data_IF_847215155441
#
_entry.id   IF_847215155441
#
_cell.length_a   1.000
_cell.length_b   1.000
_cell.length_c   1.000
_cell.angle_alpha   90.00
_cell.angle_beta   90.00
_cell.angle_gamma   90.00
#
_symmetry.space_group_name_H-M   'P 1'
#
loop_
_entity.id
_entity.type
_entity.pdbx_description
1 polymer ?
#
# COMPACT_ATOMS: atom_id res chain seq x y z
N UNK A 1 15.49 -7.02 2.33
CA UNK A 1 14.31 -6.82 1.12
C UNK A 1 13.64 -5.40 1.26
N UNK A 2 13.62 -4.82 0.50
CA UNK A 2 13.22 -3.27 0.52
C UNK A 2 11.67 -3.15 0.16
N UNK A 3 10.61 -2.90 0.71
CA UNK A 3 9.65 -3.20 0.18
C UNK A 3 7.95 -1.66 0.51
N UNK A 4 7.53 -1.16 -0.24
CA UNK A 4 7.08 0.27 0.29
C UNK A 4 5.44 -0.32 0.07
N UNK A 5 4.89 0.28 1.24
CA UNK A 5 3.21 0.25 0.96
C UNK A 5 2.49 1.70 1.34
N UNK A 6 1.48 1.77 0.48
CA UNK A 6 0.28 2.91 0.70
C UNK A 6 -0.30 2.72 1.97
N UNK A 7 0.03 3.76 2.57
CA UNK A 7 -1.48 4.05 3.58
C UNK A 7 -2.42 4.93 3.70
N UNK A 8 -3.17 4.87 2.98
CA UNK A 8 -4.35 5.82 2.65
C UNK A 8 -5.64 5.91 3.37
N UNK A 9 -6.02 7.31 4.39
CA UNK A 9 -6.67 7.44 5.20
C UNK A 9 -7.90 8.18 4.71
N UNK A 10 -9.65 7.72 4.47
CA UNK A 10 -10.33 8.75 3.96
C UNK A 10 -10.54 10.07 5.07
N UNK A 11 -12.00 10.57 5.10
CA UNK A 11 -12.22 11.75 5.76
C UNK A 11 -12.51 11.59 7.53
N UNK A 12 -13.46 10.06 7.16
CA UNK A 12 -14.11 9.39 8.34
C UNK A 12 -12.71 8.17 9.30
N UNK A 13 -11.40 8.75 9.03
CA UNK A 13 -10.42 7.68 9.50
C UNK A 13 -10.62 6.24 9.24
N UNK A 14 -11.53 6.10 8.09
CA UNK A 14 -10.67 4.73 7.78
C UNK A 14 -9.68 4.03 6.54
N UNK A 15 -8.81 3.28 6.99
CA UNK A 15 -8.27 2.44 6.29
C UNK A 15 -8.50 1.84 4.89
N UNK A 16 -7.68 2.30 3.54
CA UNK A 16 -7.21 1.84 2.66
C UNK A 16 -6.50 0.31 2.50
N UNK A 17 -7.22 -0.65 2.28
CA UNK A 17 -6.92 -1.90 1.68
C UNK A 17 -7.27 -3.19 0.91
N UNK A 18 -6.64 -3.85 0.38
CA UNK A 18 -6.76 -4.70 -0.58
C UNK A 18 -7.04 -6.08 -0.27
N UNK A 19 -7.91 -6.29 -0.81
CA UNK A 19 -8.29 -8.27 -0.76
C UNK A 19 -6.74 -8.71 -1.63
N UNK A 20 -5.79 -9.92 -0.97
CA UNK A 20 -5.46 -11.16 -1.59
C UNK A 20 -6.28 -11.96 -2.31
N UNK A 21 -5.73 -11.66 -3.56
CA UNK A 21 -6.47 -12.88 -4.61
C UNK A 21 -6.37 -14.32 -3.98
N UNK A 22 -7.24 -15.22 -4.28
CA UNK A 22 -7.75 -16.38 -3.86
C UNK A 22 -6.86 -17.46 -4.10
N UNK A 23 -4.88 -17.22 -4.86
CA UNK A 23 -4.64 -17.97 -5.14
C UNK A 23 -2.95 -17.35 -4.89
N UNK A 24 -3.49 -16.43 -4.43
CA UNK A 24 -1.54 -16.11 -3.79
C UNK A 24 -1.80 -16.44 -2.60
N UNK A 25 -0.23 -16.95 -2.12
CA UNK A 25 0.21 -17.43 -0.53
C UNK A 25 -0.34 -16.30 0.35
N UNK A 26 -1.02 -16.22 1.72
CA UNK A 26 -1.75 -15.50 2.43
C UNK A 26 -3.28 -15.39 1.74
N UNK A 27 -3.64 -16.02 1.15
CA UNK A 27 -4.95 -15.83 -0.03
C UNK A 27 -6.18 -15.06 0.90
N UNK A 28 -6.94 -14.46 0.72
CA UNK A 28 -7.81 -13.84 1.35
C UNK A 28 -7.56 -12.66 2.53
N UNK A 29 -6.75 -12.81 3.08
CA UNK A 29 -5.83 -11.64 3.84
C UNK A 29 -6.29 -10.02 3.06
N UNK A 30 -6.13 -9.28 4.45
CA UNK A 30 -6.18 -7.51 3.96
C UNK A 30 -4.89 -7.22 3.34
N UNK A 31 -4.59 -6.42 2.49
CA UNK A 31 -2.94 -6.17 2.61
C UNK A 31 -2.88 -4.23 2.01
N UNK A 32 -1.94 -3.78 2.63
CA UNK A 32 -1.90 -2.29 1.97
C UNK A 32 -1.42 -2.56 0.66
N UNK A 33 -1.64 -1.50 -0.54
CA UNK A 33 -1.38 -1.77 -1.51
C UNK A 33 0.52 -1.53 -1.78
N UNK A 34 1.49 -1.89 -2.56
CA UNK A 34 2.70 -1.55 -2.87
C UNK A 34 3.01 -3.22 -3.04
N UNK A 35 4.74 -2.74 -3.06
CA UNK A 35 5.01 -3.80 -3.86
C UNK A 35 6.68 -3.84 -3.42
N UNK A 36 7.85 -4.53 -4.20
CA UNK A 36 8.64 -4.87 -3.77
C UNK A 36 9.68 -3.21 -4.44
N UNK A 37 10.80 -2.79 -3.93
CA UNK A 37 11.43 -1.86 -4.12
C UNK A 37 12.56 -2.30 -5.49
N UNK A 38 12.28 -1.81 -6.53
CA UNK A 38 13.19 -2.14 -7.38
C UNK A 38 14.79 -1.93 -7.33
N UNK A 39 16.10 -3.04 -8.20
CA UNK A 39 17.62 -2.35 -7.57
C UNK A 39 17.69 -0.71 -8.65
N UNK A 40 17.96 -0.10 -7.84
CA UNK A 40 18.12 1.94 -7.60
C UNK A 40 17.23 2.20 -7.71
N UNK A 41 15.75 1.98 -7.59
CA UNK A 41 14.63 2.33 -7.69
C UNK A 41 14.44 3.17 -5.98
N UNK A 42 14.19 4.75 -6.24
CA UNK A 42 13.57 5.79 -5.38
C UNK A 42 12.70 4.87 -4.98
N UNK A 43 12.67 4.80 -3.57
CA UNK A 43 11.05 3.99 -2.83
C UNK A 43 9.86 4.97 -3.21
N UNK A 44 10.03 6.86 -3.03
CA UNK A 44 8.74 6.65 -3.65
C UNK A 44 8.16 6.47 -5.02
N UNK A 45 9.17 6.76 -5.99
CA UNK A 45 9.29 6.29 -7.20
C UNK A 45 8.60 4.82 -7.74
N UNK A 46 8.93 3.63 -6.33
CA UNK A 46 8.65 2.47 -6.78
C UNK A 46 6.76 2.20 -6.13
N UNK A 47 6.79 3.03 -5.27
CA UNK A 47 5.45 2.96 -4.29
C UNK A 47 4.28 3.63 -5.55
N UNK A 48 5.05 4.52 -6.38
CA UNK A 48 4.06 5.51 -7.49
C UNK A 48 3.55 4.57 -8.61
N UNK A 49 4.79 4.07 -9.02
CA UNK A 49 4.19 2.74 -9.90
C UNK A 49 3.62 1.53 -9.63
N UNK A 50 4.01 0.97 -8.07
CA UNK A 50 3.15 -0.37 -7.89
C UNK A 50 1.41 0.42 -7.88
N UNK A 51 1.32 1.48 -7.30
CA UNK A 51 0.05 1.80 -7.09
C UNK A 51 -0.77 2.34 -8.66
N UNK A 52 -0.27 2.31 -9.51
CA UNK A 52 -0.54 2.18 -10.88
C UNK A 52 -0.55 1.18 -11.46
N UNK A 53 0.14 0.39 -11.01
CA UNK A 53 -0.38 -0.83 -12.03
C UNK A 53 -1.56 -1.93 -11.23
N UNK A 54 -1.10 -1.66 -9.85
CA UNK A 54 -2.13 -2.21 -9.05
C UNK A 54 -3.58 -1.55 -9.03
N UNK A 55 -3.96 -0.11 -8.90
CA UNK A 55 -4.89 0.07 -8.80
C UNK A 55 -5.30 1.03 -10.42
N UNK A 56 -4.79 1.59 -10.88
CA UNK A 56 -4.47 2.31 -11.85
C UNK A 56 -5.01 3.81 -11.53
N UNK A 57 -4.65 4.18 -10.19
CA UNK A 57 -4.50 5.33 -9.42
C UNK A 57 -2.89 6.28 -9.75
N UNK A 58 -3.06 7.67 -9.55
CA UNK A 58 -2.10 8.63 -9.25
C UNK A 58 -2.12 9.10 -7.72
N UNK A 59 -1.06 8.66 -7.10
CA UNK A 59 -0.73 9.73 -5.93
C UNK A 59 0.04 10.87 -6.15
N UNK A 60 -0.57 11.46 -4.65
CA UNK A 60 -0.32 13.58 -5.05
C UNK A 60 1.25 13.03 -4.05
N UNK A 61 1.72 13.95 -2.87
CA UNK A 61 2.33 14.37 -1.91
C UNK A 61 2.72 12.89 -1.38
N UNK A 62 3.39 12.26 -0.97
CA UNK A 62 3.79 11.15 -0.31
C UNK A 62 4.69 11.11 0.73
N UNK A 63 4.26 10.93 2.23
CA UNK A 63 4.59 11.57 3.09
C UNK A 63 5.16 9.77 4.29
N UNK A 64 6.36 10.33 4.22
CA UNK A 64 7.35 8.69 4.75
C UNK A 64 7.00 8.33 5.91
N UNK A 65 6.15 7.42 6.51
CA UNK A 65 6.66 6.60 8.06
C UNK A 65 7.44 6.09 8.53
N UNK A 66 7.57 6.10 9.77
CA UNK A 66 8.81 5.06 10.39
C UNK A 66 8.92 4.00 10.04
N UNK A 67 9.88 3.27 9.04
CA UNK A 67 9.96 1.84 8.74
C UNK A 67 10.10 0.64 9.53
N UNK A 68 9.09 -0.46 8.95
CA UNK A 68 9.03 -1.66 9.73
C UNK A 68 9.96 -2.97 9.51
N UNK A 69 10.66 -3.15 10.28
CA UNK A 69 11.75 -4.50 10.05
C UNK A 69 10.89 -5.97 10.52
N UNK A 70 10.73 -6.46 9.62
CA UNK A 70 10.23 -8.30 9.91
C UNK A 70 11.12 -9.08 9.53
N UNK A 71 11.34 -9.96 10.10
CA UNK A 71 12.62 -11.08 10.06
C UNK A 71 11.35 -12.40 9.63
N UNK A 72 11.46 -12.96 8.21
CA UNK A 72 10.37 -14.17 8.53
C UNK A 72 11.76 -15.16 7.80
N UNK A 73 11.24 -16.58 7.64
CA UNK A 73 12.19 -17.41 7.30
C UNK A 73 13.08 -17.69 5.93
N UNK A 74 12.64 -16.86 4.95
CA UNK A 74 12.85 -16.66 3.61
C UNK A 74 14.04 -15.29 3.79
N UNK A 75 14.28 -14.37 4.71
CA UNK A 75 14.53 -13.20 4.71
C UNK A 75 14.23 -11.78 5.46
N UNK A 76 14.83 -11.23 6.01
CA UNK A 76 14.09 -9.93 6.51
C UNK A 76 13.60 -8.76 5.31
N UNK A 77 12.36 -8.41 5.90
CA UNK A 77 11.49 -7.68 4.72
C UNK A 77 12.07 -6.37 5.71
N UNK A 78 12.25 -5.13 4.80
CA UNK A 78 12.24 -3.59 5.77
C UNK A 78 11.00 -2.97 4.96
N UNK A 79 9.92 -2.71 5.83
CA UNK A 79 8.64 -2.53 4.93
C UNK A 79 8.75 -0.52 5.34
N UNK A 80 8.35 0.27 3.98
CA UNK A 80 8.67 1.41 4.38
C UNK A 80 7.42 2.23 3.87
N UNK A 81 6.06 2.55 4.48
CA UNK A 81 4.89 3.20 4.50
C UNK A 81 5.16 4.54 4.42
N UNK A 82 4.21 4.75 3.19
CA UNK A 82 3.87 5.77 2.69
C UNK A 82 2.88 6.54 3.00
N UNK A 83 2.22 7.72 3.77
CA UNK A 83 1.09 7.92 4.02
C UNK A 83 0.20 9.18 3.07
N UNK A 84 -1.34 8.71 2.83
CA UNK A 84 -1.56 10.39 2.29
C UNK A 84 -3.05 10.42 3.08
N UNK A 85 -3.31 11.63 3.10
CA UNK A 85 -5.00 11.96 3.62
C UNK A 85 -5.41 11.83 1.98
N UNK A 86 -6.68 11.30 2.05
CA UNK A 86 -7.11 11.22 0.82
C UNK A 86 -8.22 12.39 0.53
N UNK A 87 -8.36 13.68 1.17
CA UNK A 87 -8.60 14.79 0.89
C UNK A 87 -8.44 15.12 -0.61
N UNK A 88 -6.92 15.00 -0.80
CA UNK A 88 -6.66 15.29 -2.48
C UNK A 88 -6.93 13.84 -3.54
N UNK A 89 -6.77 12.65 -2.95
CA UNK A 89 -7.30 11.68 -4.17
C UNK A 89 -8.85 11.42 -4.94
N UNK A 90 -8.82 11.95 -5.87
CA UNK A 90 -9.57 11.58 -7.17
C UNK A 90 -9.93 9.98 -7.33
N UNK A 91 -10.43 9.53 -6.76
CA UNK A 91 -11.07 8.16 -6.59
C UNK A 91 -11.73 7.93 -7.78
N UNK A 92 -11.45 8.18 -8.66
CA UNK A 92 -12.23 7.03 -9.63
C UNK A 92 -13.21 6.08 -9.49
N UNK A 93 -14.29 5.77 -9.12
CA UNK A 93 -15.29 4.94 -8.65
C UNK A 93 -15.17 3.50 -9.51
N UNK A 94 -13.95 2.79 -9.48
CA UNK A 94 -13.76 1.84 -10.60
C UNK A 94 -12.91 0.46 -9.88
N UNK A 95 -13.06 0.50 -8.56
CA UNK A 95 -12.76 -1.01 -7.70
C UNK A 95 -13.65 -1.41 -7.42
N UNK A 96 -13.93 -2.21 -8.37
CA UNK A 96 -14.80 -3.80 -8.07
C UNK A 96 -14.24 -4.94 -6.66
N UNK A 97 -12.64 -4.46 -5.66
CA UNK A 97 -12.66 -4.52 -5.22
C UNK A 97 -12.97 -3.74 -4.04
N UNK A 98 -13.90 -4.40 -3.12
CA UNK A 98 -14.40 -3.41 -2.05
C UNK A 98 -13.32 -3.08 -0.76
N UNK A 99 -13.71 -1.74 -0.27
CA UNK A 99 -12.70 -1.39 0.65
C UNK A 99 -13.62 -1.44 1.84
N UNK A 100 -12.66 -1.89 3.15
CA UNK A 100 -13.15 -0.85 4.72
C UNK A 100 -12.66 -1.98 5.77
N UNK A 101 -11.40 -0.97 5.70
CA UNK A 101 -10.91 -1.68 7.19
C UNK A 101 -11.32 -1.01 8.49
N UNK A 102 -12.01 -0.75 9.39
CA UNK A 102 -12.26 -0.19 10.71
C UNK A 102 -11.39 -0.89 11.66
N UNK A 103 -9.63 -0.28 10.94
CA UNK A 103 -8.76 -1.16 12.35
C UNK A 103 -8.27 0.34 13.07
N UNK A 104 -8.73 0.71 14.16
CA UNK A 104 -7.97 2.50 14.92
C UNK A 104 -6.76 2.03 14.93
N UNK A 105 -5.64 3.10 14.32
CA UNK A 105 -4.63 3.03 14.29
C UNK A 105 -3.70 1.72 15.94
#
# INVERSE_FOLDING_TARGET
MPVVCLVMVDKRGCLFAVQRSAHKRLALLWEFPGGKVEFREVQEKALRREIKEELSLCVGKLEQILDSLHQYDFGTICLTPFFINSLNVRILSLLSKTVFAGATP
#
